data_IF_547824637372
#
_entry.id   IF_547824637372
#
_cell.length_a   1.000
_cell.length_b   1.000
_cell.length_c   1.000
_cell.angle_alpha   90.00
_cell.angle_beta   90.00
_cell.angle_gamma   90.00
#
_symmetry.space_group_name_H-M   'P 1'
#
loop_
_entity.id
_entity.type
_entity.pdbx_description
1 polymer ?
2 non-polymer ?
3 non-polymer ?
4 non-polymer ?
5 non-polymer ?
6 water ?
#
# COMPACT_ATOMS: atom_id res chain seq x y z
N UNK A 1 -24.29 15.55 -6.26
CA UNK A 1 -25.23 14.60 -5.66
C UNK A 1 -25.26 14.75 -4.14
N UNK A 2 -26.41 14.44 -3.54
CA UNK A 2 -26.52 14.56 -2.09
C UNK A 2 -25.84 13.39 -1.40
N UNK A 3 -25.70 13.50 -0.07
CA UNK A 3 -25.16 12.38 0.70
C UNK A 3 -26.06 11.15 0.60
N UNK A 4 -27.38 11.35 0.60
CA UNK A 4 -28.27 10.20 0.54
C UNK A 4 -28.22 9.54 -0.84
N UNK A 5 -27.98 10.31 -1.90
CA UNK A 5 -27.79 9.71 -3.21
C UNK A 5 -26.51 8.89 -3.26
N UNK A 6 -25.41 9.44 -2.75
CA UNK A 6 -24.15 8.70 -2.74
C UNK A 6 -24.28 7.42 -1.92
N UNK A 7 -24.88 7.52 -0.73
CA UNK A 7 -25.04 6.33 0.11
C UNK A 7 -25.85 5.26 -0.62
N UNK A 8 -26.90 5.67 -1.32
CA UNK A 8 -27.76 4.71 -2.02
C UNK A 8 -26.98 4.03 -3.15
N UNK A 9 -26.14 4.78 -3.85
CA UNK A 9 -25.35 4.20 -4.93
C UNK A 9 -24.35 3.20 -4.39
N UNK A 10 -23.62 3.59 -3.33
CA UNK A 10 -22.65 2.66 -2.75
C UNK A 10 -23.36 1.41 -2.23
N UNK A 11 -24.58 1.58 -1.68
CA UNK A 11 -25.33 0.43 -1.19
C UNK A 11 -25.60 -0.60 -2.30
N UNK A 12 -25.80 -0.14 -3.54
CA UNK A 12 -26.04 -1.07 -4.64
C UNK A 12 -24.78 -1.83 -5.04
N UNK A 13 -23.62 -1.34 -4.63
CA UNK A 13 -22.33 -1.90 -5.02
C UNK A 13 -21.80 -2.91 -3.98
N UNK A 14 -22.22 -2.81 -2.72
CA UNK A 14 -21.64 -3.65 -1.68
C UNK A 14 -22.53 -4.87 -1.45
N UNK A 15 -22.10 -5.76 -0.57
CA UNK A 15 -22.94 -6.88 -0.21
C UNK A 15 -24.10 -6.40 0.64
N UNK A 16 -25.27 -7.03 0.51
CA UNK A 16 -26.42 -6.62 1.32
C UNK A 16 -26.27 -7.07 2.77
N UNK A 17 -26.96 -6.35 3.64
CA UNK A 17 -27.07 -6.79 5.02
C UNK A 17 -26.10 -6.12 5.95
N UNK A 18 -26.11 -6.62 7.18
CA UNK A 18 -25.38 -6.05 8.31
C UNK A 18 -24.43 -7.11 8.85
N UNK A 19 -23.11 -6.92 8.77
CA UNK A 19 -22.19 -7.97 9.22
C UNK A 19 -22.13 -8.12 10.73
N UNK A 20 -22.75 -7.22 11.49
CA UNK A 20 -22.90 -7.48 12.92
C UNK A 20 -23.76 -8.71 13.17
N UNK A 21 -24.44 -9.23 12.15
CA UNK A 21 -25.17 -10.48 12.28
C UNK A 21 -24.27 -11.70 12.43
N UNK A 22 -22.98 -11.60 12.09
CA UNK A 22 -22.11 -12.75 12.22
C UNK A 22 -20.73 -12.45 12.79
N UNK A 23 -20.43 -11.20 13.12
CA UNK A 23 -19.13 -10.81 13.67
C UNK A 23 -19.30 -10.34 15.10
N UNK A 24 -18.34 -10.70 15.96
CA UNK A 24 -18.27 -10.25 17.35
C UNK A 24 -16.89 -9.69 17.65
N UNK A 25 -16.73 -9.15 18.85
CA UNK A 25 -15.42 -8.78 19.39
C UNK A 25 -14.70 -7.74 18.52
N UNK A 26 -15.45 -6.73 18.06
CA UNK A 26 -14.83 -5.62 17.33
C UNK A 26 -13.90 -4.85 18.25
N UNK A 27 -12.61 -4.87 17.96
CA UNK A 27 -11.63 -4.11 18.73
C UNK A 27 -10.73 -3.35 17.75
N UNK A 28 -10.59 -2.04 17.96
CA UNK A 28 -9.78 -1.24 17.06
C UNK A 28 -8.31 -1.60 17.19
N UNK A 29 -7.63 -1.80 16.06
CA UNK A 29 -6.23 -2.20 16.07
C UNK A 29 -5.34 -1.26 15.29
N UNK A 30 -5.88 -0.31 14.55
CA UNK A 30 -5.06 0.56 13.74
C UNK A 30 -5.94 1.50 12.96
N UNK A 31 -5.31 2.32 12.14
CA UNK A 31 -6.09 3.30 11.39
C UNK A 31 -5.32 3.76 10.16
N UNK A 32 -6.04 4.39 9.25
CA UNK A 32 -5.46 5.10 8.11
C UNK A 32 -6.00 6.52 8.08
N UNK A 33 -5.75 7.26 7.00
CA UNK A 33 -6.30 8.61 6.93
C UNK A 33 -7.80 8.62 6.65
N UNK A 34 -8.35 7.51 6.16
CA UNK A 34 -9.75 7.47 5.76
C UNK A 34 -10.64 6.72 6.74
N UNK A 35 -10.09 6.15 7.80
CA UNK A 35 -10.90 5.35 8.70
C UNK A 35 -10.04 4.54 9.65
N UNK A 36 -10.65 3.51 10.23
CA UNK A 36 -9.99 2.66 11.21
C UNK A 36 -10.09 1.20 10.76
N UNK A 37 -9.34 0.35 11.45
CA UNK A 37 -9.40 -1.11 11.25
C UNK A 37 -9.61 -1.75 12.60
N UNK A 38 -10.54 -2.70 12.66
CA UNK A 38 -10.80 -3.48 13.86
C UNK A 38 -10.50 -4.94 13.57
N UNK A 39 -10.13 -5.68 14.61
CA UNK A 39 -10.17 -7.13 14.57
C UNK A 39 -11.57 -7.54 14.95
N UNK A 40 -12.05 -8.63 14.38
CA UNK A 40 -13.34 -9.20 14.75
C UNK A 40 -13.27 -10.70 14.57
N UNK A 41 -14.21 -11.40 15.19
CA UNK A 41 -14.28 -12.85 15.10
C UNK A 41 -15.61 -13.27 14.46
N UNK A 42 -15.53 -14.21 13.53
CA UNK A 42 -16.74 -14.80 12.96
C UNK A 42 -17.38 -15.70 14.01
N UNK A 43 -18.64 -15.40 14.34
CA UNK A 43 -19.27 -15.96 15.54
C UNK A 43 -19.39 -17.48 15.47
N UNK A 44 -19.66 -18.03 14.28
CA UNK A 44 -19.93 -19.46 14.17
C UNK A 44 -18.66 -20.30 13.99
N UNK A 45 -17.54 -19.68 13.63
CA UNK A 45 -16.32 -20.44 13.35
C UNK A 45 -15.12 -20.03 14.19
N UNK A 46 -15.15 -18.84 14.80
CA UNK A 46 -13.98 -18.34 15.49
C UNK A 46 -12.94 -17.71 14.61
N UNK A 47 -13.15 -17.70 13.29
CA UNK A 47 -12.16 -17.14 12.37
C UNK A 47 -11.96 -15.65 12.64
N UNK A 48 -10.71 -15.22 12.56
CA UNK A 48 -10.35 -13.82 12.78
C UNK A 48 -10.29 -13.10 11.45
N UNK A 49 -10.88 -11.89 11.41
CA UNK A 49 -10.87 -11.04 10.23
C UNK A 49 -10.50 -9.63 10.67
N UNK A 50 -10.13 -8.80 9.70
CA UNK A 50 -9.91 -7.38 9.90
C UNK A 50 -11.04 -6.63 9.20
N UNK A 51 -11.58 -5.60 9.85
CA UNK A 51 -12.69 -4.84 9.30
C UNK A 51 -12.26 -3.39 9.17
N UNK A 52 -12.21 -2.89 7.93
CA UNK A 52 -11.93 -1.48 7.71
C UNK A 52 -13.25 -0.73 7.74
N UNK A 53 -13.31 0.37 8.51
CA UNK A 53 -14.51 1.19 8.63
C UNK A 53 -14.19 2.61 8.19
N UNK A 54 -14.93 3.10 7.19
CA UNK A 54 -14.70 4.42 6.61
C UNK A 54 -16.03 5.17 6.60
N UNK A 55 -16.06 6.34 7.24
CA UNK A 55 -17.28 7.12 7.29
C UNK A 55 -17.50 7.85 5.96
N UNK A 56 -18.65 7.60 5.33
CA UNK A 56 -18.93 8.21 4.04
C UNK A 56 -18.88 9.73 4.06
N UNK A 57 -19.07 10.34 5.22
CA UNK A 57 -19.11 11.78 5.36
C UNK A 57 -17.75 12.42 5.59
N UNK A 58 -16.75 11.64 6.01
CA UNK A 58 -15.46 12.18 6.43
C UNK A 58 -14.38 12.01 5.37
N UNK A 59 -14.75 11.69 4.13
CA UNK A 59 -13.76 11.48 3.08
C UNK A 59 -13.51 12.75 2.30
N UNK A 60 -12.23 13.01 2.00
CA UNK A 60 -11.90 14.12 1.11
C UNK A 60 -12.63 13.99 -0.21
N UNK A 61 -12.64 12.78 -0.77
CA UNK A 61 -13.33 12.51 -2.03
C UNK A 61 -14.07 11.19 -1.89
N UNK A 62 -15.35 11.27 -1.55
CA UNK A 62 -16.07 10.06 -1.16
C UNK A 62 -16.22 9.07 -2.30
N UNK A 63 -16.21 9.54 -3.56
CA UNK A 63 -16.37 8.60 -4.67
C UNK A 63 -15.20 7.63 -4.78
N UNK A 64 -14.06 7.94 -4.16
CA UNK A 64 -12.98 6.97 -4.12
C UNK A 64 -13.41 5.69 -3.40
N UNK A 65 -14.44 5.76 -2.55
CA UNK A 65 -14.87 4.58 -1.82
C UNK A 65 -15.43 3.51 -2.74
N UNK A 66 -15.82 3.86 -3.97
CA UNK A 66 -16.23 2.83 -4.92
C UNK A 66 -15.07 1.93 -5.31
N UNK A 67 -13.86 2.48 -5.38
CA UNK A 67 -12.81 1.85 -6.19
C UNK A 67 -12.43 0.49 -5.65
N UNK A 68 -12.03 0.40 -4.38
CA UNK A 68 -11.54 -0.89 -3.89
C UNK A 68 -12.63 -1.95 -3.94
N UNK A 69 -13.84 -1.60 -3.49
CA UNK A 69 -14.87 -2.63 -3.37
C UNK A 69 -15.29 -3.19 -4.73
N UNK A 70 -15.09 -2.44 -5.80
CA UNK A 70 -15.39 -2.97 -7.13
C UNK A 70 -14.14 -3.60 -7.75
N UNK A 71 -13.05 -2.82 -7.83
CA UNK A 71 -11.85 -3.27 -8.54
C UNK A 71 -11.31 -4.57 -7.93
N UNK A 72 -11.27 -4.65 -6.61
CA UNK A 72 -10.56 -5.74 -5.95
C UNK A 72 -11.49 -6.87 -5.50
N UNK A 73 -12.75 -6.87 -5.94
CA UNK A 73 -13.66 -7.94 -5.58
C UNK A 73 -13.23 -9.25 -6.23
N UNK A 74 -13.11 -10.30 -5.43
CA UNK A 74 -12.72 -11.65 -5.86
C UNK A 74 -11.28 -11.71 -6.36
N UNK A 75 -10.48 -10.68 -6.11
CA UNK A 75 -9.07 -10.71 -6.52
C UNK A 75 -8.30 -11.71 -5.67
N UNK A 76 -7.43 -12.49 -6.34
CA UNK A 76 -6.68 -13.55 -5.67
C UNK A 76 -5.22 -13.51 -6.14
N UNK A 77 -4.31 -13.33 -5.18
CA UNK A 77 -2.90 -13.32 -5.50
C UNK A 77 -2.11 -13.60 -4.23
N UNK A 78 -1.03 -14.39 -4.37
CA UNK A 78 -0.22 -14.80 -3.22
C UNK A 78 0.21 -13.61 -2.37
N UNK A 79 0.49 -12.47 -2.99
CA UNK A 79 1.04 -11.31 -2.31
C UNK A 79 0.04 -10.17 -2.18
N UNK A 80 -1.26 -10.47 -2.16
CA UNK A 80 -2.29 -9.45 -1.99
C UNK A 80 -3.26 -9.89 -0.88
N UNK A 81 -3.55 -8.99 0.05
CA UNK A 81 -4.45 -9.28 1.16
C UNK A 81 -5.87 -9.48 0.62
N UNK A 82 -6.53 -10.54 1.07
CA UNK A 82 -7.84 -10.87 0.53
C UNK A 82 -8.93 -9.97 1.10
N UNK A 83 -9.85 -9.56 0.24
CA UNK A 83 -11.09 -8.90 0.64
C UNK A 83 -12.21 -9.94 0.61
N UNK A 84 -12.91 -10.10 1.72
CA UNK A 84 -13.98 -11.09 1.78
C UNK A 84 -15.34 -10.53 1.39
N UNK A 85 -15.74 -9.40 1.98
CA UNK A 85 -17.06 -8.82 1.77
C UNK A 85 -17.01 -7.32 2.06
N UNK A 86 -18.07 -6.62 1.68
CA UNK A 86 -18.21 -5.20 2.03
C UNK A 86 -19.68 -4.92 2.29
N UNK A 87 -19.92 -3.95 3.16
CA UNK A 87 -21.27 -3.65 3.63
C UNK A 87 -21.38 -2.17 3.91
N UNK A 88 -22.60 -1.64 3.91
CA UNK A 88 -22.88 -0.35 4.50
C UNK A 88 -23.50 -0.59 5.87
N UNK A 89 -23.00 0.10 6.88
CA UNK A 89 -23.54 0.05 8.23
C UNK A 89 -23.72 1.49 8.66
N UNK A 90 -24.98 1.93 8.72
CA UNK A 90 -25.22 3.34 9.01
C UNK A 90 -24.61 4.18 7.90
N UNK A 91 -23.79 5.17 8.28
CA UNK A 91 -23.09 5.99 7.31
C UNK A 91 -21.63 5.55 7.12
N UNK A 92 -21.31 4.28 7.42
CA UNK A 92 -19.96 3.77 7.26
C UNK A 92 -19.92 2.65 6.23
N UNK A 93 -18.87 2.66 5.42
CA UNK A 93 -18.50 1.49 4.61
C UNK A 93 -17.60 0.59 5.44
N UNK A 94 -17.97 -0.69 5.53
CA UNK A 94 -17.19 -1.70 6.24
C UNK A 94 -16.68 -2.72 5.24
N UNK A 95 -15.37 -2.95 5.23
CA UNK A 95 -14.78 -3.92 4.32
C UNK A 95 -14.13 -4.98 5.18
N UNK A 96 -14.58 -6.22 5.01
CA UNK A 96 -14.11 -7.34 5.82
C UNK A 96 -12.95 -7.99 5.08
N UNK A 97 -11.78 -7.99 5.72
CA UNK A 97 -10.52 -8.36 5.10
C UNK A 97 -9.87 -9.51 5.85
N UNK A 98 -8.90 -10.12 5.17
CA UNK A 98 -7.98 -11.07 5.79
C UNK A 98 -7.18 -10.41 6.92
N UNK A 99 -7.00 -11.14 8.02
CA UNK A 99 -6.18 -10.66 9.13
C UNK A 99 -4.76 -11.17 8.94
N UNK A 100 -3.80 -10.25 8.91
CA UNK A 100 -2.38 -10.56 8.69
C UNK A 100 -1.68 -10.44 10.03
N UNK A 101 -1.38 -11.58 10.65
CA UNK A 101 -1.00 -11.59 12.06
C UNK A 101 0.37 -10.97 12.31
N UNK A 102 1.19 -10.81 11.27
CA UNK A 102 2.49 -10.15 11.45
C UNK A 102 2.46 -8.63 11.45
N UNK A 103 1.31 -8.01 11.13
CA UNK A 103 1.21 -6.56 11.20
C UNK A 103 1.92 -5.92 10.01
N UNK A 104 2.17 -4.61 10.13
CA UNK A 104 2.64 -3.80 9.02
C UNK A 104 4.16 -3.65 9.00
N UNK A 105 4.71 -3.51 7.79
CA UNK A 105 6.13 -3.24 7.65
C UNK A 105 6.57 -1.98 8.42
N UNK A 106 5.68 -1.00 8.58
CA UNK A 106 5.99 0.23 9.31
C UNK A 106 6.60 -0.06 10.68
N UNK A 107 6.00 -1.01 11.41
CA UNK A 107 6.51 -1.30 12.75
C UNK A 107 7.87 -1.99 12.71
N UNK A 108 8.21 -2.64 11.60
CA UNK A 108 9.56 -3.16 11.43
C UNK A 108 10.55 -2.03 11.19
N UNK A 109 10.25 -1.17 10.19
CA UNK A 109 11.25 -0.18 9.79
C UNK A 109 11.53 0.79 10.94
N UNK A 110 10.55 1.08 11.79
CA UNK A 110 10.80 1.97 12.93
C UNK A 110 11.55 1.27 14.07
N UNK A 111 11.55 -0.06 14.13
CA UNK A 111 12.15 -0.74 15.27
C UNK A 111 13.46 -1.45 14.97
N UNK A 112 13.79 -1.73 13.70
CA UNK A 112 14.99 -2.50 13.46
C UNK A 112 15.60 -2.18 12.11
N UNK A 113 16.91 -2.37 12.04
CA UNK A 113 17.63 -2.45 10.78
C UNK A 113 17.16 -3.67 10.00
N UNK A 114 17.18 -3.56 8.68
CA UNK A 114 16.90 -4.69 7.79
C UNK A 114 18.14 -4.94 6.95
N UNK A 115 18.51 -6.21 6.77
CA UNK A 115 19.62 -6.47 5.87
C UNK A 115 19.12 -6.52 4.42
N UNK A 116 20.05 -6.58 3.47
CA UNK A 116 19.63 -6.47 2.07
C UNK A 116 18.93 -7.73 1.60
N UNK A 117 19.23 -8.89 2.20
CA UNK A 117 18.45 -10.09 1.91
C UNK A 117 16.96 -9.85 2.21
N UNK A 118 16.68 -9.17 3.32
CA UNK A 118 15.30 -8.91 3.74
C UNK A 118 14.66 -7.81 2.92
N UNK A 119 15.40 -6.73 2.64
CA UNK A 119 14.87 -5.67 1.78
C UNK A 119 14.52 -6.22 0.40
N UNK A 120 15.41 -7.05 -0.16
CA UNK A 120 15.14 -7.63 -1.48
C UNK A 120 13.91 -8.54 -1.45
N UNK A 121 13.75 -9.30 -0.36
CA UNK A 121 12.56 -10.15 -0.22
C UNK A 121 11.29 -9.33 -0.25
N UNK A 122 11.26 -8.22 0.50
CA UNK A 122 10.07 -7.38 0.50
C UNK A 122 9.84 -6.79 -0.88
N UNK A 123 10.90 -6.27 -1.50
CA UNK A 123 10.74 -5.68 -2.83
C UNK A 123 10.23 -6.68 -3.85
N UNK A 124 10.74 -7.91 -3.77
CA UNK A 124 10.33 -8.94 -4.72
C UNK A 124 8.86 -9.29 -4.56
N UNK A 125 8.41 -9.45 -3.31
CA UNK A 125 7.00 -9.77 -3.07
C UNK A 125 6.10 -8.67 -3.59
N UNK A 126 6.45 -7.41 -3.31
CA UNK A 126 5.61 -6.28 -3.74
C UNK A 126 5.61 -6.18 -5.26
N UNK A 127 6.77 -6.39 -5.90
CA UNK A 127 6.84 -6.29 -7.35
C UNK A 127 6.11 -7.44 -8.04
N UNK A 128 6.07 -8.62 -7.42
CA UNK A 128 5.26 -9.70 -7.97
C UNK A 128 3.79 -9.31 -7.98
N UNK A 129 3.32 -8.67 -6.90
CA UNK A 129 1.95 -8.19 -6.86
C UNK A 129 1.73 -7.08 -7.88
N UNK A 130 2.64 -6.09 -7.90
CA UNK A 130 2.45 -4.93 -8.77
C UNK A 130 2.51 -5.32 -10.24
N UNK A 131 3.37 -6.26 -10.61
CA UNK A 131 3.47 -6.63 -12.01
C UNK A 131 2.14 -7.19 -12.51
N UNK A 132 1.47 -7.99 -11.68
CA UNK A 132 0.17 -8.55 -12.07
C UNK A 132 -0.90 -7.45 -12.07
N UNK A 133 -0.90 -6.59 -11.05
CA UNK A 133 -1.92 -5.54 -10.97
C UNK A 133 -1.77 -4.57 -12.14
N UNK A 134 -0.54 -4.13 -12.40
CA UNK A 134 -0.30 -3.17 -13.47
C UNK A 134 -0.67 -3.75 -14.83
N UNK A 135 -0.43 -5.06 -15.04
CA UNK A 135 -0.81 -5.69 -16.29
C UNK A 135 -2.32 -5.69 -16.50
N UNK A 136 -3.10 -5.63 -15.42
CA UNK A 136 -4.54 -5.51 -15.48
C UNK A 136 -5.03 -4.07 -15.42
N UNK A 137 -4.11 -3.10 -15.47
CA UNK A 137 -4.49 -1.70 -15.42
C UNK A 137 -4.84 -1.17 -14.05
N UNK A 138 -4.50 -1.89 -12.99
CA UNK A 138 -4.79 -1.45 -11.64
C UNK A 138 -3.57 -0.72 -11.12
N UNK A 139 -3.75 0.53 -10.70
CA UNK A 139 -2.72 1.32 -10.03
C UNK A 139 -3.06 1.35 -8.55
N UNK A 140 -2.07 1.07 -7.70
CA UNK A 140 -2.33 1.01 -6.27
C UNK A 140 -2.47 2.42 -5.69
N UNK A 141 -1.51 3.29 -6.00
CA UNK A 141 -1.46 4.72 -5.66
C UNK A 141 -1.23 5.01 -4.18
N UNK A 142 -0.99 4.00 -3.35
CA UNK A 142 -0.63 4.31 -1.96
C UNK A 142 0.40 3.30 -1.43
N UNK A 143 1.43 3.02 -2.24
CA UNK A 143 2.52 2.18 -1.77
C UNK A 143 3.34 2.93 -0.72
N UNK A 144 3.56 2.29 0.42
CA UNK A 144 4.35 2.76 1.56
C UNK A 144 4.41 1.61 2.54
N UNK A 145 5.28 1.73 3.56
CA UNK A 145 5.47 0.60 4.48
C UNK A 145 4.18 0.24 5.22
N UNK A 146 3.28 1.21 5.44
CA UNK A 146 2.00 0.91 6.10
C UNK A 146 1.13 -0.04 5.29
N UNK A 147 1.35 -0.11 3.98
CA UNK A 147 0.52 -0.88 3.06
C UNK A 147 1.03 -2.30 2.86
N UNK A 148 2.14 -2.65 3.50
CA UNK A 148 2.77 -3.95 3.35
C UNK A 148 2.54 -4.70 4.65
N UNK A 149 1.88 -5.85 4.58
CA UNK A 149 1.57 -6.64 5.75
C UNK A 149 2.32 -7.96 5.71
N UNK A 150 2.49 -8.58 6.89
CA UNK A 150 3.28 -9.81 7.03
C UNK A 150 2.48 -10.91 7.70
N UNK A 151 2.76 -12.15 7.31
CA UNK A 151 2.29 -13.31 8.06
C UNK A 151 3.32 -13.67 9.14
N UNK A 152 2.91 -14.52 10.08
CA UNK A 152 3.83 -14.84 11.17
C UNK A 152 5.03 -15.63 10.66
N UNK A 153 4.91 -16.29 9.51
CA UNK A 153 6.02 -17.03 8.93
C UNK A 153 6.82 -16.21 7.94
N UNK A 154 6.55 -14.90 7.82
CA UNK A 154 7.39 -14.02 7.04
C UNK A 154 6.98 -13.80 5.60
N UNK A 155 5.78 -14.21 5.20
CA UNK A 155 5.32 -13.88 3.86
C UNK A 155 4.80 -12.45 3.82
N UNK A 156 4.81 -11.88 2.61
CA UNK A 156 4.56 -10.45 2.42
C UNK A 156 3.33 -10.29 1.52
N UNK A 157 2.39 -9.45 1.97
CA UNK A 157 1.19 -9.18 1.20
C UNK A 157 0.90 -7.69 1.16
N UNK A 158 0.44 -7.23 0.00
CA UNK A 158 0.05 -5.84 -0.22
C UNK A 158 -1.40 -5.62 0.19
N UNK A 159 -1.64 -4.53 0.90
CA UNK A 159 -2.97 -4.17 1.38
C UNK A 159 -3.21 -2.70 1.06
N UNK A 160 -4.22 -2.10 1.71
CA UNK A 160 -4.45 -0.66 1.66
C UNK A 160 -4.77 -0.19 0.24
N UNK A 161 -5.74 -0.84 -0.39
CA UNK A 161 -6.17 -0.55 -1.76
C UNK A 161 -7.24 0.53 -1.85
N UNK A 162 -7.47 1.29 -0.77
CA UNK A 162 -8.57 2.27 -0.78
C UNK A 162 -8.41 3.38 -1.80
N UNK A 163 -7.19 3.64 -2.25
CA UNK A 163 -6.92 4.71 -3.20
C UNK A 163 -6.68 4.18 -4.62
N UNK A 164 -6.87 2.89 -4.87
CA UNK A 164 -6.46 2.30 -6.14
C UNK A 164 -7.30 2.86 -7.28
N UNK A 165 -6.82 2.66 -8.50
CA UNK A 165 -7.51 3.16 -9.68
C UNK A 165 -7.38 2.14 -10.81
N UNK A 166 -8.22 2.31 -11.81
CA UNK A 166 -8.29 1.43 -12.97
C UNK A 166 -8.04 2.27 -14.22
N UNK A 167 -7.05 1.89 -15.02
CA UNK A 167 -6.83 2.50 -16.32
C UNK A 167 -7.16 1.46 -17.39
N UNK A 168 -7.41 1.95 -18.60
CA UNK A 168 -7.87 1.11 -19.70
C UNK A 168 -7.38 1.72 -21.00
N UNK A 169 -7.52 0.97 -22.10
CA UNK A 169 -7.14 1.55 -23.38
C UNK A 169 -7.91 2.83 -23.66
N UNK A 170 -9.17 2.91 -23.23
CA UNK A 170 -9.98 4.10 -23.46
C UNK A 170 -9.61 5.23 -22.52
N UNK A 171 -9.26 4.93 -21.28
CA UNK A 171 -8.84 5.95 -20.31
C UNK A 171 -7.48 5.53 -19.76
N UNK A 172 -6.39 5.80 -20.47
CA UNK A 172 -5.10 5.17 -20.12
C UNK A 172 -4.38 5.82 -18.95
N UNK A 173 -4.78 7.01 -18.52
CA UNK A 173 -4.09 7.72 -17.45
C UNK A 173 -5.09 8.35 -16.49
N UNK A 174 -4.69 8.44 -15.23
CA UNK A 174 -5.44 9.18 -14.22
C UNK A 174 -4.83 10.56 -14.04
N UNK A 175 -5.60 11.45 -13.41
CA UNK A 175 -5.16 12.83 -13.20
C UNK A 175 -5.49 13.28 -11.77
N UNK A 177 -5.20 13.88 -7.77
CA UNK A 177 -4.17 14.06 -6.74
C UNK A 177 -4.48 13.12 -5.58
N UNK A 178 -3.91 11.92 -5.62
CA UNK A 178 -4.26 10.86 -4.67
C UNK A 178 -2.97 10.22 -4.16
N UNK A 179 -2.91 9.94 -2.86
CA UNK A 179 -1.80 9.22 -2.28
C UNK A 179 -1.47 9.75 -0.89
N UNK A 180 -0.24 9.48 -0.44
CA UNK A 180 0.27 10.00 0.82
C UNK A 180 1.46 10.89 0.52
N UNK A 181 1.43 12.17 0.94
CA UNK A 181 2.38 13.17 0.42
C UNK A 181 3.82 12.73 0.28
N UNK A 182 4.44 12.17 1.32
CA UNK A 182 5.88 11.89 1.26
C UNK A 182 6.23 10.80 0.26
N UNK A 183 5.27 9.97 -0.13
CA UNK A 183 5.49 8.89 -1.08
C UNK A 183 5.01 9.22 -2.50
N UNK A 184 4.42 10.39 -2.71
CA UNK A 184 3.80 10.67 -4.00
C UNK A 184 4.81 10.92 -5.10
N UNK A 185 4.51 10.40 -6.30
CA UNK A 185 5.39 10.57 -7.44
C UNK A 185 5.39 12.02 -7.91
N UNK A 186 6.51 12.50 -8.45
CA UNK A 186 6.57 13.92 -8.82
C UNK A 186 5.62 14.30 -9.94
N UNK A 187 5.38 13.41 -10.91
CA UNK A 187 4.43 13.75 -11.97
C UNK A 187 3.01 13.79 -11.43
N UNK A 188 2.73 13.03 -10.39
CA UNK A 188 1.41 13.05 -9.78
C UNK A 188 1.20 14.35 -9.02
N UNK A 189 2.21 14.76 -8.25
CA UNK A 189 2.13 16.05 -7.55
C UNK A 189 2.00 17.19 -8.55
N UNK A 190 2.67 17.07 -9.71
CA UNK A 190 2.63 18.06 -10.78
C UNK A 190 1.29 18.11 -11.51
N UNK A 191 0.34 17.26 -11.16
CA UNK A 191 -0.99 17.20 -11.77
C UNK A 191 -0.94 16.83 -13.24
N UNK A 192 0.11 16.14 -13.64
CA UNK A 192 0.21 15.58 -14.98
C UNK A 192 -0.53 14.25 -15.03
N UNK A 193 -1.05 13.87 -16.21
CA UNK A 193 -1.65 12.54 -16.34
C UNK A 193 -0.58 11.49 -16.10
N UNK A 194 -0.96 10.42 -15.38
CA UNK A 194 0.01 9.45 -14.93
C UNK A 194 -0.58 8.05 -15.01
N UNK A 195 0.29 7.05 -14.92
CA UNK A 195 -0.13 5.67 -14.95
C UNK A 195 0.51 4.87 -13.84
N UNK A 196 0.63 3.55 -14.04
CA UNK A 196 1.21 2.65 -13.03
C UNK A 196 2.58 3.05 -12.54
N UNK A 197 3.29 3.86 -13.33
CA UNK A 197 4.64 4.27 -12.96
C UNK A 197 4.69 4.93 -11.59
N UNK A 198 3.59 5.58 -11.16
CA UNK A 198 3.62 6.25 -9.86
C UNK A 198 3.88 5.25 -8.74
N UNK A 199 3.41 4.01 -8.88
CA UNK A 199 3.67 3.01 -7.83
C UNK A 199 5.14 2.69 -7.70
N UNK A 200 5.88 2.75 -8.81
CA UNK A 200 7.30 2.42 -8.78
C UNK A 200 8.09 3.49 -8.04
N UNK A 201 7.74 4.76 -8.24
CA UNK A 201 8.35 5.83 -7.45
C UNK A 201 8.07 5.63 -5.97
N UNK A 202 6.80 5.38 -5.63
CA UNK A 202 6.44 5.18 -4.23
C UNK A 202 7.22 4.01 -3.63
N UNK A 203 7.40 2.93 -4.40
CA UNK A 203 8.21 1.81 -3.92
C UNK A 203 9.62 2.27 -3.61
N UNK A 204 10.17 3.18 -4.43
CA UNK A 204 11.50 3.70 -4.16
C UNK A 204 11.57 4.45 -2.85
N UNK A 205 10.51 5.22 -2.54
CA UNK A 205 10.48 5.91 -1.25
C UNK A 205 10.43 4.88 -0.12
N UNK A 206 9.72 3.77 -0.34
CA UNK A 206 9.66 2.73 0.67
C UNK A 206 11.00 2.03 0.86
N UNK A 207 11.81 1.91 -0.19
CA UNK A 207 13.19 1.42 -0.01
C UNK A 207 13.96 2.36 0.89
N UNK A 208 13.80 3.67 0.70
CA UNK A 208 14.44 4.62 1.60
C UNK A 208 13.95 4.39 3.03
N UNK A 209 12.65 4.14 3.22
CA UNK A 209 12.16 3.76 4.54
C UNK A 209 12.93 2.58 5.11
N UNK A 210 13.11 1.53 4.30
CA UNK A 210 13.70 0.32 4.84
C UNK A 210 15.19 0.49 5.15
N UNK A 211 15.88 1.33 4.39
CA UNK A 211 17.30 1.58 4.61
C UNK A 211 17.52 2.57 5.75
N UNK A 212 16.75 3.66 5.76
CA UNK A 212 16.99 4.76 6.68
C UNK A 212 16.06 4.79 7.89
N UNK A 213 14.86 4.22 7.79
CA UNK A 213 13.89 4.26 8.87
C UNK A 213 12.76 5.24 8.68
N UNK A 214 12.84 6.12 7.68
CA UNK A 214 11.82 7.12 7.43
C UNK A 214 11.96 7.58 5.99
N UNK A 215 10.89 8.09 5.38
CA UNK A 215 11.00 8.62 4.02
C UNK A 215 11.66 9.99 4.04
N UNK A 216 12.06 10.49 2.88
CA UNK A 216 12.63 11.84 2.84
C UNK A 216 11.62 12.87 3.31
N UNK A 217 12.15 13.95 3.92
CA UNK A 217 11.38 15.14 4.26
C UNK A 217 10.27 14.87 5.28
N UNK A 218 10.47 13.90 6.18
CA UNK A 218 9.34 13.35 6.91
C UNK A 218 8.80 14.26 8.01
N UNK A 219 9.62 15.11 8.64
CA UNK A 219 9.09 16.07 9.61
C UNK A 219 8.81 17.43 8.96
N UNK A 220 8.91 17.54 7.62
CA UNK A 220 8.45 18.72 6.90
C UNK A 220 6.94 18.69 6.75
N UNK A 221 6.28 19.86 6.80
CA UNK A 221 4.86 19.94 6.46
C UNK A 221 4.59 19.24 5.14
N UNK A 222 3.50 18.46 5.06
CA UNK A 222 3.28 17.67 3.82
C UNK A 222 3.26 18.50 2.55
N UNK A 223 2.61 19.67 2.54
CA UNK A 223 2.61 20.45 1.31
C UNK A 223 4.02 20.88 0.92
N UNK A 224 4.87 21.14 1.91
CA UNK A 224 6.25 21.52 1.60
C UNK A 224 7.06 20.33 1.09
N UNK A 225 6.89 19.16 1.72
CA UNK A 225 7.54 17.95 1.20
C UNK A 225 7.13 17.70 -0.24
N UNK A 226 5.85 17.89 -0.57
CA UNK A 226 5.39 17.63 -1.93
C UNK A 226 6.04 18.58 -2.93
N UNK A 227 6.22 19.85 -2.54
CA UNK A 227 6.90 20.79 -3.40
C UNK A 227 8.35 20.39 -3.64
N UNK A 228 9.03 19.91 -2.60
CA UNK A 228 10.43 19.51 -2.77
C UNK A 228 10.55 18.25 -3.61
N UNK A 229 9.60 17.32 -3.49
CA UNK A 229 9.60 16.15 -4.37
C UNK A 229 9.37 16.59 -5.82
N UNK A 230 8.48 17.56 -6.02
CA UNK A 230 8.17 18.00 -7.37
C UNK A 230 9.34 18.73 -8.01
N UNK A 231 10.03 19.56 -7.23
CA UNK A 231 10.99 20.52 -7.76
C UNK A 231 12.44 20.10 -7.59
N UNK A 232 12.77 19.25 -6.62
CA UNK A 232 14.18 18.96 -6.36
C UNK A 232 14.62 17.70 -7.09
N UNK A 233 15.94 17.50 -7.14
CA UNK A 233 16.49 16.23 -7.59
C UNK A 233 15.94 15.09 -6.73
N UNK A 234 15.92 13.85 -7.25
CA UNK A 234 15.39 12.72 -6.47
C UNK A 234 16.06 12.62 -5.11
N UNK A 235 15.32 12.24 -4.08
CA UNK A 235 15.91 12.23 -2.74
C UNK A 235 16.96 11.14 -2.61
N UNK A 236 17.81 11.31 -1.60
CA UNK A 236 19.01 10.50 -1.44
C UNK A 236 18.92 9.72 -0.14
N UNK A 237 19.55 8.54 -0.14
CA UNK A 237 19.70 7.75 1.06
C UNK A 237 20.57 8.45 2.08
N UNK A 238 20.05 8.57 3.31
CA UNK A 238 20.87 8.99 4.43
C UNK A 238 22.08 8.07 4.55
N UNK A 239 21.84 6.77 4.55
CA UNK A 239 22.90 5.77 4.67
C UNK A 239 23.41 5.30 3.31
N UNK A 240 23.67 6.26 2.42
CA UNK A 240 24.11 5.93 1.06
C UNK A 240 25.37 5.07 1.06
N UNK A 241 26.34 5.39 1.91
CA UNK A 241 27.61 4.67 1.90
C UNK A 241 27.52 3.29 2.55
N UNK A 242 26.37 2.93 3.13
CA UNK A 242 26.19 1.65 3.79
C UNK A 242 25.56 0.58 2.91
N UNK A 243 25.05 0.95 1.74
CA UNK A 243 24.31 0.00 0.91
C UNK A 243 25.20 -0.50 -0.20
N UNK A 244 24.88 -1.69 -0.70
CA UNK A 244 25.65 -2.28 -1.78
C UNK A 244 25.40 -1.50 -3.08
N UNK A 245 26.36 -1.55 -4.01
CA UNK A 245 26.11 -0.97 -5.35
C UNK A 245 24.90 -1.55 -6.03
N UNK A 246 24.59 -2.83 -5.78
CA UNK A 246 23.39 -3.43 -6.34
C UNK A 246 22.12 -2.76 -5.81
N UNK A 247 22.07 -2.51 -4.51
CA UNK A 247 20.90 -1.81 -3.97
C UNK A 247 20.80 -0.40 -4.53
N UNK A 248 21.92 0.33 -4.54
CA UNK A 248 21.90 1.68 -5.09
C UNK A 248 21.43 1.66 -6.54
N UNK A 249 21.93 0.72 -7.34
CA UNK A 249 21.52 0.64 -8.74
C UNK A 249 20.05 0.34 -8.91
N UNK A 250 19.52 -0.57 -8.09
CA UNK A 250 18.09 -0.85 -8.06
C UNK A 250 17.29 0.42 -7.71
N UNK A 251 17.64 1.07 -6.60
CA UNK A 251 16.96 2.31 -6.21
C UNK A 251 17.00 3.35 -7.32
N UNK A 252 18.13 3.42 -8.06
CA UNK A 252 18.27 4.39 -9.13
C UNK A 252 17.32 4.13 -10.29
N UNK A 253 16.78 2.92 -10.42
CA UNK A 253 15.76 2.68 -11.43
C UNK A 253 14.35 3.01 -10.94
N UNK A 254 14.17 3.23 -9.63
CA UNK A 254 12.88 3.57 -9.05
C UNK A 254 12.65 5.07 -8.96
N UNK A 255 13.62 5.78 -8.40
CA UNK A 255 13.51 7.22 -8.17
C UNK A 255 13.99 7.99 -9.40
N UNK A 256 13.27 7.75 -10.49
CA UNK A 256 13.53 8.37 -11.78
C UNK A 256 12.43 9.40 -12.00
N UNK A 257 12.81 10.67 -12.14
CA UNK A 257 11.81 11.72 -12.23
C UNK A 257 10.93 11.56 -13.47
N UNK A 258 11.53 11.27 -14.61
CA UNK A 258 10.81 11.08 -15.86
C UNK A 258 10.09 9.73 -15.84
N UNK A 259 8.76 9.67 -15.75
CA UNK A 259 8.10 8.35 -15.65
C UNK A 259 8.36 7.46 -16.85
N UNK A 260 8.66 8.03 -18.02
CA UNK A 260 8.95 7.20 -19.18
C UNK A 260 10.29 6.48 -19.08
N UNK A 261 11.22 7.00 -18.27
CA UNK A 261 12.50 6.35 -18.07
C UNK A 261 12.54 5.52 -16.79
N UNK A 262 11.50 5.62 -15.95
CA UNK A 262 11.42 4.82 -14.74
C UNK A 262 11.22 3.35 -15.12
N UNK A 263 11.85 2.45 -14.38
CA UNK A 263 11.65 1.03 -14.62
C UNK A 263 10.20 0.61 -14.34
N UNK A 264 9.72 -0.37 -15.09
CA UNK A 264 8.42 -0.97 -14.83
C UNK A 264 8.58 -2.11 -13.83
N UNK A 265 7.45 -2.55 -13.25
CA UNK A 265 7.50 -3.66 -12.32
C UNK A 265 8.08 -4.91 -12.98
N UNK A 266 7.67 -5.20 -14.21
CA UNK A 266 8.16 -6.38 -14.89
C UNK A 266 9.66 -6.27 -15.16
N UNK A 267 10.15 -5.06 -15.50
CA UNK A 267 11.59 -4.89 -15.67
C UNK A 267 12.33 -5.11 -14.36
N UNK A 268 11.76 -4.64 -13.25
CA UNK A 268 12.47 -4.72 -11.98
C UNK A 268 12.59 -6.15 -11.47
N UNK A 269 11.64 -7.03 -11.81
CA UNK A 269 11.73 -8.41 -11.37
C UNK A 269 12.98 -9.10 -11.90
N UNK A 270 13.57 -8.57 -12.98
CA UNK A 270 14.80 -9.08 -13.57
C UNK A 270 16.07 -8.48 -12.96
N UNK A 271 15.94 -7.49 -12.06
CA UNK A 271 17.13 -6.77 -11.60
C UNK A 271 17.98 -7.66 -10.68
N UNK A 272 19.31 -7.62 -10.84
CA UNK A 272 20.17 -8.48 -9.99
C UNK A 272 20.01 -8.24 -8.49
N UNK A 273 19.58 -7.05 -8.06
CA UNK A 273 19.37 -6.85 -6.64
C UNK A 273 18.41 -7.89 -6.07
N UNK A 274 17.37 -8.24 -6.82
CA UNK A 274 16.38 -9.16 -6.27
C UNK A 274 16.89 -10.60 -6.19
N UNK A 275 18.03 -10.91 -6.81
CA UNK A 275 18.64 -12.21 -6.59
C UNK A 275 19.06 -12.41 -5.15
N UNK A 276 19.20 -11.34 -4.37
CA UNK A 276 19.54 -11.44 -2.96
C UNK A 276 18.35 -11.83 -2.08
N UNK A 277 17.14 -11.86 -2.63
CA UNK A 277 15.94 -11.98 -1.81
C UNK A 277 15.95 -13.27 -1.00
N UNK A 278 15.82 -13.14 0.31
CA UNK A 278 15.70 -14.30 1.17
C UNK A 278 14.31 -14.90 1.14
N UNK A 279 14.20 -16.10 1.69
CA UNK A 279 12.90 -16.75 1.81
C UNK A 279 12.13 -16.18 2.98
N UNK A 280 10.84 -16.53 3.10
CA UNK A 280 10.05 -16.02 4.23
C UNK A 280 10.72 -16.17 5.59
N UNK A 281 11.44 -17.28 5.80
CA UNK A 281 12.13 -17.49 7.06
C UNK A 281 13.13 -16.37 7.36
N UNK A 282 13.73 -15.77 6.32
CA UNK A 282 14.70 -14.71 6.56
C UNK A 282 14.04 -13.46 7.14
N UNK A 283 12.73 -13.30 6.97
CA UNK A 283 12.01 -12.12 7.46
C UNK A 283 11.57 -12.26 8.91
N UNK A 284 11.32 -13.49 9.38
CA UNK A 284 10.75 -13.74 10.71
C UNK A 284 11.53 -13.07 11.84
N UNK A 285 12.88 -13.07 11.85
CA UNK A 285 13.58 -12.41 12.97
C UNK A 285 13.22 -10.95 13.13
N UNK A 286 12.81 -10.26 12.06
CA UNK A 286 12.47 -8.83 12.16
C UNK A 286 11.24 -8.59 13.03
N UNK A 287 10.35 -9.57 13.15
CA UNK A 287 9.16 -9.45 13.97
C UNK A 287 9.40 -9.90 15.41
N UNK A 288 10.54 -10.51 15.71
CA UNK A 288 10.78 -11.09 17.03
C UNK A 288 11.85 -10.37 17.85
N UNK A 289 12.67 -9.53 17.22
CA UNK A 289 13.72 -8.82 17.93
C UNK A 289 14.04 -7.53 17.18
N UNK A 290 14.81 -6.67 17.83
CA UNK A 290 15.18 -5.36 17.30
C UNK A 290 16.70 -5.27 17.24
N UNK A 291 17.22 -4.77 16.13
CA UNK A 291 18.64 -4.51 15.96
C UNK A 291 18.79 -3.09 15.44
N UNK A 292 19.56 -2.28 16.16
CA UNK A 292 19.65 -0.86 15.88
C UNK A 292 20.32 -0.60 14.54
N UNK A 293 19.88 0.47 13.87
CA UNK A 293 20.60 0.97 12.70
C UNK A 293 21.86 1.69 13.15
#
# INVERSE_FOLDING_TARGET
>A
SSHEQFRAALQLVVDPGDPRSYLDNFIKIGEGSTGIVCIATVRSSGKLVAVKKMDLRKQQRRELLFNEVVIMRDYQHENVVEMYNSYLVGDELWVVMEFLEGGALTDIVTHTRMNEEQIAAVCLAVLQALSVLHAQGVIHRDIKSDSILLTHDGRVKLSDFGFCAQVSKEVPRRKXLVGTPYWMAPELISRLPYGPEVDIWSLGIMVIEMVDGEPPYFNEPPLKAMKMIRDNLPPRLKNLHKVSPSLKGFLDRLLVRDPAQRATAAELLKHPFLAKAGPPASIVPLMRQNRTR
#
